data_IF_639976672743
#
_entry.id   IF_639976672743
#
_cell.length_a   1.000
_cell.length_b   1.000
_cell.length_c   1.000
_cell.angle_alpha   90.00
_cell.angle_beta   90.00
_cell.angle_gamma   90.00
#
_symmetry.space_group_name_H-M   'P 1'
#
loop_
_entity.id
_entity.type
_entity.pdbx_description
1 polymer ?
#
# COMPACT_ATOMS: atom_id res chain seq x y z
N UNK A 1 16.89 -6.71 21.34
CA UNK A 1 16.04 -6.15 20.15
C UNK A 1 16.77 -4.32 19.97
N UNK A 2 16.11 -3.98 21.08
CA UNK A 2 16.82 -2.36 20.80
C UNK A 2 18.25 -2.14 21.71
N UNK A 3 18.38 -3.01 22.65
CA UNK A 3 19.87 -2.68 23.34
C UNK A 3 21.18 -1.95 22.71
N UNK A 4 21.17 -2.35 21.36
CA UNK A 4 22.32 -1.58 20.78
C UNK A 4 22.19 -0.60 19.80
N UNK A 5 20.61 -0.11 19.97
CA UNK A 5 20.14 1.22 19.54
C UNK A 5 19.93 2.11 20.58
N UNK A 6 20.86 2.49 21.33
CA UNK A 6 21.28 3.60 22.00
C UNK A 6 20.42 5.27 21.53
N UNK A 7 19.91 5.91 21.80
CA UNK A 7 19.55 7.67 21.65
C UNK A 7 20.42 8.09 20.56
N UNK A 8 22.18 8.27 21.36
CA UNK A 8 23.47 8.82 20.36
C UNK A 8 23.58 8.01 19.02
N UNK A 9 23.61 6.48 19.20
CA UNK A 9 23.42 5.60 17.95
C UNK A 9 22.45 6.22 16.64
N UNK A 10 21.42 6.06 17.24
CA UNK A 10 20.28 6.39 16.64
C UNK A 10 20.13 8.18 16.00
N UNK A 11 20.79 8.76 16.87
CA UNK A 11 20.82 10.40 16.78
C UNK A 11 22.14 10.33 15.01
N UNK A 12 23.40 9.58 15.34
CA UNK A 12 24.05 9.61 14.50
C UNK A 12 23.40 8.96 12.79
N UNK A 13 22.51 7.49 13.15
CA UNK A 13 22.29 6.86 11.97
C UNK A 13 21.27 7.84 11.37
N UNK A 14 20.10 8.60 12.05
CA UNK A 14 19.32 9.44 11.71
C UNK A 14 19.89 11.08 11.56
N UNK A 15 20.78 11.19 11.67
CA UNK A 15 21.02 12.91 11.19
C UNK A 15 20.43 13.77 12.39
N UNK A 16 19.60 13.58 13.40
CA UNK A 16 19.40 13.85 14.60
C UNK A 16 19.66 14.28 15.60
N UNK A 17 19.54 15.12 16.44
CA UNK A 17 20.02 15.46 18.06
C UNK A 17 19.59 14.22 18.81
N UNK A 18 20.28 13.41 20.21
CA UNK A 18 19.92 12.63 20.42
C UNK A 18 18.69 13.04 21.73
N UNK A 19 18.88 14.10 22.13
CA UNK A 19 17.60 15.35 23.26
C UNK A 19 16.68 15.43 22.68
N UNK A 20 16.63 15.61 20.73
CA UNK A 20 15.68 15.52 20.33
C UNK A 20 14.69 14.40 20.05
N UNK A 21 15.39 13.22 19.91
CA UNK A 21 14.52 11.54 19.91
C UNK A 21 14.06 11.42 21.34
N UNK A 22 14.77 11.55 22.13
CA UNK A 22 14.43 11.51 24.06
C UNK A 22 13.36 12.20 24.09
N UNK A 23 13.23 13.65 23.98
CA UNK A 23 12.06 14.65 23.87
C UNK A 23 11.05 14.07 23.10
N UNK A 24 11.27 14.07 21.93
CA UNK A 24 9.62 13.53 21.14
C UNK A 24 9.46 11.78 21.99
N UNK A 25 10.16 10.88 22.15
CA UNK A 25 9.95 9.82 22.66
C UNK A 25 9.25 9.66 24.23
N UNK A 26 9.53 10.76 24.84
CA UNK A 26 9.12 11.28 26.21
C UNK A 26 7.63 12.08 26.17
N UNK A 27 7.21 12.89 25.22
CA UNK A 27 6.13 14.17 24.53
C UNK A 27 5.26 12.52 24.12
N UNK A 28 5.76 11.64 23.28
CA UNK A 28 4.40 10.30 22.52
C UNK A 28 4.29 9.62 24.33
N UNK A 29 5.09 9.31 24.73
CA UNK A 29 4.77 8.11 26.09
C UNK A 29 3.92 8.90 26.81
N UNK A 30 4.39 10.26 27.33
CA UNK A 30 3.78 10.75 28.26
C UNK A 30 2.28 11.19 28.25
N UNK A 31 1.76 11.40 27.10
CA UNK A 31 0.53 12.33 26.37
C UNK A 31 -0.56 11.28 27.02
N UNK A 32 -1.68 12.27 27.42
CA UNK A 32 -2.90 11.16 27.33
C UNK A 32 -3.05 10.38 26.25
N UNK A 33 -3.51 11.23 25.15
CA UNK A 33 -3.80 10.60 24.03
C UNK A 33 -2.82 11.04 22.77
N UNK A 34 -2.53 10.00 22.33
CA UNK A 34 -1.58 10.13 20.90
C UNK A 34 -1.49 9.21 19.91
N UNK A 35 -2.27 9.26 18.69
CA UNK A 35 -2.22 7.95 17.74
C UNK A 35 -0.98 8.56 16.58
N UNK A 36 -0.96 6.91 16.18
CA UNK A 36 0.31 7.37 15.26
C UNK A 36 -0.48 7.61 13.72
N UNK A 37 0.03 8.42 13.08
CA UNK A 37 -0.69 8.63 11.48
C UNK A 37 0.75 8.42 10.76
N UNK A 38 0.62 7.60 9.69
CA UNK A 38 1.70 7.34 8.38
C UNK A 38 0.85 6.82 7.59
N UNK A 39 2.31 6.56 6.43
CA UNK A 39 1.54 6.46 4.88
C UNK A 39 2.54 5.94 4.13
N UNK A 40 2.93 6.43 3.03
CA UNK A 40 3.71 5.93 2.35
C UNK A 40 5.04 5.76 2.72
N UNK A 41 5.56 7.00 3.27
CA UNK A 41 7.00 7.07 3.92
C UNK A 41 7.38 6.05 4.44
N UNK A 42 7.26 5.24 5.48
CA UNK A 42 6.81 4.38 5.96
C UNK A 42 6.88 3.24 5.23
N UNK A 43 5.88 2.89 4.59
CA UNK A 43 5.65 1.53 3.98
C UNK A 43 6.59 1.46 2.53
N UNK A 44 6.86 2.06 1.81
CA UNK A 44 7.22 1.97 0.67
C UNK A 44 8.79 1.74 0.32
N UNK A 45 9.23 0.81 1.13
CA UNK A 45 10.64 0.46 1.51
C UNK A 45 10.87 -0.78 1.40
N UNK A 46 12.20 -1.48 1.16
CA UNK A 46 12.12 -3.02 1.40
C UNK A 46 11.78 -3.38 2.77
N UNK A 47 11.66 -2.44 3.75
CA UNK A 47 11.89 -2.65 5.20
C UNK A 47 10.79 -2.12 5.85
N UNK A 48 9.79 -2.02 4.98
CA UNK A 48 8.37 -1.30 4.92
C UNK A 48 7.73 -2.18 6.16
N UNK A 49 7.69 -3.26 5.73
CA UNK A 49 6.84 -4.32 6.92
C UNK A 49 7.23 -4.32 8.53
N UNK A 50 9.00 -4.12 8.51
CA UNK A 50 9.03 -3.98 10.08
C UNK A 50 9.25 -2.74 10.28
N UNK A 51 8.81 -1.61 9.35
CA UNK A 51 8.88 0.01 10.21
C UNK A 51 7.41 -0.29 10.59
N UNK A 52 6.17 -0.83 9.65
CA UNK A 52 5.05 -0.85 10.51
C UNK A 52 5.14 -1.75 11.71
N UNK A 53 5.70 -2.91 11.77
CA UNK A 53 5.94 -3.34 13.04
C UNK A 53 6.45 -2.80 14.63
N UNK A 54 7.72 -1.86 13.58
CA UNK A 54 8.14 -0.56 14.91
C UNK A 54 7.38 0.12 15.58
N UNK A 55 6.13 0.77 14.80
CA UNK A 55 5.30 1.54 15.21
C UNK A 55 4.31 1.35 15.76
N UNK A 56 4.42 -0.28 15.50
CA UNK A 56 2.92 -0.71 16.47
C UNK A 56 3.23 -1.85 17.53
N UNK A 57 4.89 -1.79 18.07
CA UNK A 57 5.37 -1.98 19.28
C UNK A 57 5.48 -0.77 19.80
N UNK A 58 5.80 0.44 19.45
CA UNK A 58 5.59 1.53 19.83
C UNK A 58 4.76 1.87 20.21
N UNK A 59 3.59 2.08 19.71
CA UNK A 59 2.42 1.91 20.79
C UNK A 59 2.00 1.18 21.40
N UNK A 60 2.21 -0.14 21.25
CA UNK A 60 2.21 -0.97 22.22
C UNK A 60 2.51 -0.62 23.89
N UNK A 61 4.33 -0.82 23.43
CA UNK A 61 4.92 -0.28 24.43
C UNK A 61 4.16 1.57 25.28
N UNK A 62 4.37 2.36 24.34
CA UNK A 62 2.79 3.54 25.23
C UNK A 62 2.07 3.44 26.06
N UNK A 63 1.50 2.05 25.97
CA UNK A 63 -0.09 2.12 26.02
C UNK A 63 -1.25 2.70 25.17
N UNK A 64 -0.83 2.82 23.98
CA UNK A 64 -1.30 4.09 22.84
C UNK A 64 -2.57 3.16 22.41
N UNK A 65 -2.82 1.59 22.83
CA UNK A 65 -4.05 1.13 21.74
C UNK A 65 -4.93 0.95 22.78
N UNK A 66 -6.14 0.61 22.05
CA UNK A 66 -7.66 0.34 22.59
C UNK A 66 -8.02 1.10 23.57
N UNK A 67 -7.87 2.64 23.17
CA UNK A 67 -8.55 3.50 23.79
C UNK A 67 -8.76 5.19 22.84
N UNK A 68 -9.87 5.72 23.34
CA UNK A 68 -10.39 6.49 22.52
C UNK A 68 -9.06 7.55 22.27
N UNK A 69 -8.92 7.89 20.79
CA UNK A 69 -7.81 8.88 20.79
C UNK A 69 -6.33 8.72 20.84
N UNK A 70 -5.95 6.93 20.63
CA UNK A 70 -5.24 6.45 20.49
C UNK A 70 -5.37 5.47 19.19
N UNK A 71 -3.99 4.86 19.01
CA UNK A 71 -4.28 4.03 17.82
C UNK A 71 -2.72 4.58 16.80
N UNK A 72 -3.07 3.28 15.64
CA UNK A 72 -2.13 3.25 14.61
C UNK A 72 -2.83 3.62 13.08
N UNK A 73 -2.71 4.33 12.99
CA UNK A 73 -3.90 5.08 11.78
C UNK A 73 -3.31 4.50 10.32
N UNK A 74 -2.61 4.09 9.49
CA UNK A 74 -2.52 4.11 8.17
C UNK A 74 -3.31 5.03 6.96
N UNK A 75 -3.25 6.25 6.72
CA UNK A 75 -3.70 6.91 5.93
C UNK A 75 -3.34 6.42 4.15
N UNK A 76 -4.94 6.37 3.45
CA UNK A 76 -4.31 5.94 1.68
C UNK A 76 -3.89 7.69 1.40
N UNK A 77 -3.23 7.24 0.42
CA UNK A 77 -2.85 8.61 -0.58
C UNK A 77 -4.00 9.20 -1.68
N UNK A 78 -4.75 7.94 -2.39
CA UNK A 78 -4.95 8.88 -3.56
C UNK A 78 -6.64 9.23 -2.82
N UNK A 79 -7.31 9.71 -3.71
CA UNK A 79 -8.76 10.71 -3.21
C UNK A 79 -9.81 9.41 -3.45
N UNK A 80 -10.45 8.99 -1.95
CA UNK A 80 -11.38 7.70 -1.88
C UNK A 80 -11.08 6.46 -2.54
N UNK A 81 -9.43 6.42 -2.54
CA UNK A 81 -9.16 4.81 -2.67
C UNK A 81 -9.68 3.64 -2.21
N UNK A 82 -10.05 4.00 -1.14
CA UNK A 82 -10.54 2.49 -0.08
C UNK A 82 -12.20 2.61 -0.60
N UNK A 83 -12.82 3.44 -1.03
CA UNK A 83 -13.81 3.25 -2.14
C UNK A 83 -13.69 2.57 -2.87
N UNK A 84 -12.96 2.90 -3.73
CA UNK A 84 -12.27 2.09 -4.74
C UNK A 84 -12.12 0.52 -4.79
N UNK A 85 -11.64 0.44 -3.76
CA UNK A 85 -11.17 -1.21 -2.94
C UNK A 85 -12.70 -1.75 -2.54
N UNK A 86 -13.42 -1.06 -2.19
CA UNK A 86 -14.63 -1.72 -1.79
C UNK A 86 -15.18 -1.90 -3.22
N UNK A 87 -15.16 -1.47 -3.89
CA UNK A 87 -16.17 -1.38 -5.45
C UNK A 87 -15.88 -2.05 -5.66
N UNK A 88 -14.56 -3.09 -5.54
CA UNK A 88 -13.85 -4.04 -6.58
C UNK A 88 -12.79 -4.01 -7.68
N UNK A 89 -12.31 -2.88 -7.78
CA UNK A 89 -11.24 -1.73 -8.56
C UNK A 89 -9.59 -2.63 -7.72
N UNK A 90 -10.05 -3.68 -7.58
CA UNK A 90 -8.57 -4.55 -7.46
C UNK A 90 -8.37 -6.14 -7.94
N UNK A 91 -7.15 -6.20 -8.62
CA UNK A 91 -7.05 -7.53 -9.37
C UNK A 91 -7.54 -9.34 -8.39
N UNK A 92 -7.88 -9.48 -7.41
CA UNK A 92 -8.26 -10.32 -6.67
C UNK A 92 -9.36 -10.43 -5.97
N UNK A 93 -10.10 -9.17 -6.17
CA UNK A 93 -11.81 -9.00 -5.32
C UNK A 93 -12.50 -8.44 -6.05
N UNK A 94 -14.29 -9.02 -5.97
CA UNK A 94 -15.36 -8.37 -6.18
C UNK A 94 -15.60 -7.13 -5.41
N UNK A 95 -16.84 -6.47 -5.59
CA UNK A 95 -17.38 -5.16 -4.88
C UNK A 95 -17.75 -6.35 -3.17
N UNK A 96 -17.11 -5.53 -2.28
CA UNK A 96 -17.28 -5.83 -0.89
C UNK A 96 -16.21 -6.90 -0.28
N UNK A 97 -14.87 -6.78 -1.20
CA UNK A 97 -14.06 -7.75 -0.90
C UNK A 97 -14.13 -8.97 -1.21
N UNK A 98 -15.07 -9.50 -1.99
CA UNK A 98 -15.03 -11.03 -2.36
C UNK A 98 -13.98 -11.47 -2.84
N UNK A 99 -13.66 -12.52 -2.45
CA UNK A 99 -12.29 -13.20 -3.79
C UNK A 99 -13.03 -13.72 -5.15
N UNK A 100 -12.21 -13.23 -6.08
CA UNK A 100 -12.34 -13.98 -7.15
C UNK A 100 -12.47 -15.28 -7.41
N UNK A 101 -11.41 -15.99 -6.48
CA UNK A 101 -10.61 -17.33 -6.63
C UNK A 101 -11.75 -17.91 -5.93
N UNK A 102 -12.64 -17.49 -5.37
CA UNK A 102 -13.65 -18.03 -4.11
C UNK A 102 -14.63 -18.69 -5.53
N UNK A 103 -15.12 -19.85 -5.87
CA UNK A 103 -16.13 -20.16 -6.66
C UNK A 103 -17.49 -19.96 -6.08
N UNK A 104 -17.77 -19.90 -5.25
CA UNK A 104 -19.32 -19.38 -4.25
C UNK A 104 -19.43 -17.91 -4.85
N UNK A 105 -18.76 -17.27 -4.56
CA UNK A 105 -18.73 -15.50 -4.57
C UNK A 105 -18.69 -15.48 -6.37
N UNK A 106 -17.58 -16.30 -7.28
CA UNK A 106 -18.19 -15.73 -8.50
C UNK A 106 -19.14 -16.19 -8.86
N UNK A 107 -19.92 -16.91 -8.38
CA UNK A 107 -21.30 -17.88 -8.95
C UNK A 107 -21.78 -16.94 -8.60
N UNK A 108 -22.14 -16.05 -7.57
CA UNK A 108 -23.02 -15.28 -6.64
C UNK A 108 -22.89 -13.64 -8.15
N UNK A 109 -21.99 -13.63 -8.30
CA UNK A 109 -21.59 -12.27 -9.47
C UNK A 109 -22.07 -12.78 -10.40
N UNK A 110 -21.83 -13.52 -10.95
CA UNK A 110 -22.30 -14.17 -12.72
C UNK A 110 -23.62 -14.73 -12.63
N UNK A 111 -24.13 -14.85 -11.27
CA UNK A 111 -25.63 -14.77 -11.92
C UNK A 111 -26.55 -13.63 -11.37
N UNK A 112 -25.43 -12.31 -10.49
CA UNK A 112 -26.18 -10.86 -10.70
C UNK A 112 -26.28 -10.67 -12.11
N UNK A 113 -24.88 -10.45 -12.77
CA UNK A 113 -24.13 -9.78 -13.98
C UNK A 113 -24.81 -10.59 -15.05
N UNK A 114 -24.99 -11.74 -15.30
CA UNK A 114 -25.79 -12.39 -16.14
C UNK A 114 -24.23 -12.91 -17.05
N UNK A 115 -23.14 -13.23 -16.64
CA UNK A 115 -21.98 -13.30 -17.60
C UNK A 115 -21.05 -14.36 -17.14
N UNK A 116 -20.32 -15.16 -17.82
CA UNK A 116 -19.04 -15.78 -16.79
C UNK A 116 -17.97 -15.17 -16.88
N UNK A 117 -17.56 -15.08 -15.74
CA UNK A 117 -16.26 -14.72 -15.01
C UNK A 117 -15.21 -14.92 -15.05
N UNK A 118 -14.18 -14.77 -15.10
CA UNK A 118 -12.95 -15.42 -14.95
C UNK A 118 -12.25 -15.96 -13.34
N UNK A 119 -11.74 -17.01 -13.39
CA UNK A 119 -11.59 -18.02 -12.55
C UNK A 119 -10.21 -17.42 -11.63
N UNK A 120 -9.66 -17.03 -12.30
CA UNK A 120 -8.49 -16.26 -11.70
C UNK A 120 -8.04 -15.26 -11.13
N UNK A 121 -7.61 -14.34 -10.27
CA UNK A 121 -7.44 -13.70 -10.10
C UNK A 121 -6.46 -12.66 -10.85
N UNK A 122 -7.05 -11.24 -11.50
CA UNK A 122 -5.99 -10.59 -12.49
C UNK A 122 -4.77 -10.22 -11.86
N UNK A 123 -3.85 -9.68 -12.69
CA UNK A 123 -2.51 -9.35 -12.14
C UNK A 123 -2.17 -8.40 -11.43
N UNK A 124 -1.80 -8.07 -10.42
CA UNK A 124 -1.03 -6.72 -10.31
C UNK A 124 -0.26 -5.66 -10.95
N UNK A 125 -0.69 -4.01 -10.27
CA UNK A 125 0.59 -3.06 -11.16
C UNK A 125 2.01 -3.79 -11.48
N UNK A 126 2.73 -3.86 -10.78
CA UNK A 126 4.02 -4.57 -10.54
C UNK A 126 4.21 -5.73 -11.62
N UNK A 127 3.29 -6.62 -11.85
CA UNK A 127 3.19 -7.97 -12.56
C UNK A 127 2.91 -7.56 -14.28
N UNK A 128 1.83 -6.25 -14.33
CA UNK A 128 1.62 -5.70 -15.59
C UNK A 128 2.90 -5.64 -16.86
N UNK A 129 3.49 -4.89 -16.22
CA UNK A 129 4.29 -4.52 -16.60
C UNK A 129 5.36 -5.63 -17.79
N UNK A 130 6.11 -6.29 -16.98
CA UNK A 130 6.80 -7.53 -17.46
C UNK A 130 5.41 -8.16 -18.79
N UNK A 131 4.39 -8.77 -18.10
CA UNK A 131 3.64 -9.24 -18.94
C UNK A 131 2.82 -8.49 -20.20
N UNK A 132 3.06 -7.05 -20.36
CA UNK A 132 2.94 -6.05 -20.93
C UNK A 132 4.27 -6.21 -22.51
N UNK A 133 5.24 -6.92 -21.71
CA UNK A 133 6.72 -7.18 -22.55
C UNK A 133 6.56 -8.58 -23.44
N UNK A 134 6.10 -9.71 -22.32
CA UNK A 134 5.77 -10.52 -22.95
C UNK A 134 4.28 -11.12 -23.65
N UNK A 135 3.83 -10.04 -23.99
CA UNK A 135 2.74 -10.25 -24.93
C UNK A 135 1.25 -10.45 -24.19
N UNK A 136 1.29 -11.06 -23.01
CA UNK A 136 -0.04 -11.82 -22.33
C UNK A 136 -0.92 -10.41 -22.60
N UNK A 137 -0.19 -9.18 -22.40
CA UNK A 137 -1.32 -7.79 -22.20
C UNK A 137 -0.89 -7.09 -23.32
N UNK A 138 -2.48 -6.85 -24.10
CA UNK A 138 -2.03 -6.21 -25.46
C UNK A 138 -2.71 -5.19 -25.99
N UNK A 139 -3.75 -4.76 -24.77
CA UNK A 139 -4.09 -3.72 -24.73
C UNK A 139 -3.64 -2.73 -23.06
N UNK A 140 -4.45 -1.25 -22.91
CA UNK A 140 -4.35 -1.21 -21.67
C UNK A 140 -4.98 0.33 -21.57
N UNK A 141 -6.05 -0.15 -20.71
CA UNK A 141 -6.77 1.88 -20.54
C UNK A 141 -6.13 2.19 -19.25
N UNK A 142 -6.05 3.55 -19.35
CA UNK A 142 -4.76 4.49 -18.31
C UNK A 142 -6.27 5.39 -18.28
N UNK A 143 -6.28 5.32 -16.96
CA UNK A 143 -7.22 6.73 -15.95
C UNK A 143 -6.64 6.95 -14.97
N UNK A 144 -6.09 8.41 -14.89
CA UNK A 144 -6.05 9.10 -14.27
C UNK A 144 -4.48 8.99 -13.34
N UNK A 145 -3.69 8.35 -13.79
CA UNK A 145 -2.61 7.91 -13.45
C UNK A 145 -1.42 8.17 -14.43
N UNK A 146 0.11 8.21 -14.08
CA UNK A 146 1.30 8.62 -15.16
C UNK A 146 2.38 7.69 -14.46
N UNK A 147 2.21 6.14 -14.92
CA UNK A 147 3.33 5.23 -14.29
C UNK A 147 4.66 5.52 -14.52
N UNK A 148 4.79 6.24 -16.08
CA UNK A 148 6.17 6.83 -16.72
C UNK A 148 6.69 7.52 -15.58
N UNK A 149 5.99 8.30 -14.07
CA UNK A 149 6.35 9.14 -13.50
C UNK A 149 6.81 8.32 -11.87
N UNK A 150 5.69 8.04 -11.77
CA UNK A 150 5.40 7.08 -10.37
C UNK A 150 5.95 5.67 -10.90
N UNK A 151 5.96 5.24 -11.19
CA UNK A 151 7.24 3.98 -10.92
C UNK A 151 8.37 3.95 -10.77
N UNK A 152 9.42 3.50 -9.89
CA UNK A 152 10.86 3.91 -10.39
C UNK A 152 11.16 2.74 -11.36
N UNK A 153 11.10 2.18 -12.00
CA UNK A 153 11.89 1.95 -13.36
C UNK A 153 11.21 2.61 -14.71
N UNK A 154 11.52 3.62 -15.12
CA UNK A 154 10.83 4.35 -16.18
C UNK A 154 11.28 4.02 -17.31
N UNK A 155 12.13 3.59 -17.43
CA UNK A 155 13.00 2.64 -18.79
C UNK A 155 11.83 1.43 -18.92
N UNK A 156 11.73 0.45 -17.83
CA UNK A 156 10.80 -0.55 -17.80
C UNK A 156 9.50 -0.49 -18.22
N UNK A 157 9.11 0.42 -17.45
CA UNK A 157 7.49 1.05 -18.13
C UNK A 157 7.78 1.60 -19.62
N UNK A 158 8.22 2.40 -20.06
CA UNK A 158 8.34 3.06 -21.16
C UNK A 158 8.35 1.78 -22.55
N UNK A 159 8.93 0.78 -22.16
CA UNK A 159 8.94 -0.67 -22.95
C UNK A 159 8.11 -1.41 -22.96
N UNK A 160 7.18 -1.28 -21.15
CA UNK A 160 5.92 -2.34 -21.63
C UNK A 160 4.59 -1.62 -22.43
N UNK A 161 4.72 -0.34 -21.63
CA UNK A 161 3.68 0.50 -22.79
C UNK A 161 3.95 0.45 -24.47
N UNK A 162 5.16 0.86 -24.43
CA UNK A 162 5.66 0.62 -26.13
C UNK A 162 5.67 -0.84 -26.96
N UNK A 163 5.10 -1.70 -26.10
CA UNK A 163 5.00 -3.06 -26.92
C UNK A 163 3.23 -3.43 -26.73
N UNK A 164 2.30 -2.53 -26.31
CA UNK A 164 1.01 -2.66 -26.24
C UNK A 164 0.49 -2.79 -28.09
N UNK A 165 -0.28 -3.44 -28.49
CA UNK A 165 -0.80 -3.26 -29.79
C UNK A 165 -1.93 -2.02 -29.97
N UNK A 166 -2.65 -2.69 -28.44
CA UNK A 166 -3.62 -0.82 -27.88
C UNK A 166 -3.46 -0.01 -26.68
N UNK A 167 -3.28 0.80 -26.92
CA UNK A 167 -3.45 2.21 -25.45
C UNK A 167 -3.81 3.32 -25.45
N UNK A 168 -5.05 3.77 -24.28
CA UNK A 168 -5.72 4.13 -24.25
C UNK A 168 -5.29 5.13 -23.09
N UNK A 169 -5.22 6.72 -22.80
CA UNK A 169 -4.68 7.20 -21.68
C UNK A 169 -5.35 8.50 -21.44
N UNK A 170 -6.58 8.31 -20.62
CA UNK A 170 -7.44 9.61 -20.30
C UNK A 170 -6.89 9.81 -18.76
N UNK A 171 -6.16 11.32 -19.28
CA UNK A 171 -5.36 12.12 -17.91
C UNK A 171 -6.63 13.58 -17.94
#
# INVERSE_FOLDING_TARGET
MVADYTPERVAEICGIDARDLEAAAEMYATADRAPIVYCLGVVEHSTGTEGVMALSNLALAAGKLGRPGCGINPLRGQNNVQGACDMGAGPADFTGYQKVANPEMRAKFEAAWGVELNQAAGLKATECFPAMIDGRIRGLFLFGEDPVRTDPDTGHVIRALESLDFFVCEE
#
